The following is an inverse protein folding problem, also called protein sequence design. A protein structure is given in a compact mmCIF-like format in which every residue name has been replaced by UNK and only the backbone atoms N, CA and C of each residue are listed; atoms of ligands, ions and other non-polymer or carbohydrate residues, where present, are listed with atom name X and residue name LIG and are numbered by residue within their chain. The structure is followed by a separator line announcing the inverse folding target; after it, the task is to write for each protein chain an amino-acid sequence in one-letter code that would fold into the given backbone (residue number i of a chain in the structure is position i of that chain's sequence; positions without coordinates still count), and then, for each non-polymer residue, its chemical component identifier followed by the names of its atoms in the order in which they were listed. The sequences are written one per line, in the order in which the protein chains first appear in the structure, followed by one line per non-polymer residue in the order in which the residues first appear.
data_IF_515223280715
#
_entry.id   IF_515223280715
#
_cell.length_a   1.000
_cell.length_b   1.000
_cell.length_c   1.000
_cell.angle_alpha   90.00
_cell.angle_beta   90.00
_cell.angle_gamma   90.00
#
_symmetry.space_group_name_H-M   'P 1'
#
loop_
_entity.id
_entity.type
_entity.pdbx_description
1 polymer ?
#
# COMPACT_ATOMS: atom_id res chain seq x y z
N UNK A 1 14.66 30.44 1.79
CA UNK A 1 14.05 28.99 1.20
C UNK A 1 13.11 28.86 1.97
N UNK A 2 11.93 28.44 1.26
CA UNK A 2 10.78 28.16 1.65
C UNK A 2 10.80 26.64 2.39
N UNK A 3 10.33 26.58 3.86
CA UNK A 3 10.31 26.11 4.50
C UNK A 3 10.46 24.17 5.20
N UNK A 4 9.61 24.17 3.33
CA UNK A 4 9.63 22.98 3.03
C UNK A 4 10.77 21.91 2.27
N UNK A 5 11.66 23.10 1.67
CA UNK A 5 13.44 22.91 1.44
C UNK A 5 14.29 22.26 2.76
N UNK A 6 14.09 23.39 3.49
CA UNK A 6 15.11 23.59 4.76
C UNK A 6 14.91 21.79 5.69
N UNK A 7 13.59 21.49 5.80
CA UNK A 7 13.11 20.04 6.65
C UNK A 7 13.53 19.06 5.80
N UNK A 8 13.15 18.95 4.32
CA UNK A 8 13.78 17.75 3.34
C UNK A 8 15.49 17.80 3.42
N UNK A 9 16.15 19.40 3.64
CA UNK A 9 17.82 19.27 3.58
C UNK A 9 18.18 18.45 5.07
N UNK A 10 17.24 18.90 5.84
CA UNK A 10 17.68 18.34 7.18
C UNK A 10 17.78 16.70 7.60
N UNK A 11 16.14 16.28 6.78
CA UNK A 11 15.78 14.99 7.16
C UNK A 11 17.07 13.70 5.91
N UNK A 12 17.84 14.56 5.09
CA UNK A 12 18.79 14.12 4.74
C UNK A 12 20.01 13.82 5.32
N UNK A 13 20.13 14.70 6.57
CA UNK A 13 21.15 14.35 7.36
C UNK A 13 21.07 13.00 7.98
N UNK A 14 20.16 12.81 8.18
CA UNK A 14 19.35 12.05 9.33
C UNK A 14 19.82 10.32 8.73
N UNK A 15 20.03 9.52 9.64
CA UNK A 15 20.36 7.91 8.93
C UNK A 15 19.29 7.25 8.49
N UNK A 16 19.81 6.48 7.95
CA UNK A 16 18.78 5.64 6.71
C UNK A 16 17.67 5.57 7.80
N UNK A 17 17.75 4.60 8.48
CA UNK A 17 16.73 4.21 9.70
C UNK A 17 15.79 5.65 10.55
N UNK A 18 16.57 6.30 10.69
CA UNK A 18 15.52 7.65 11.57
C UNK A 18 15.10 8.52 10.19
N UNK A 19 15.70 8.05 8.80
CA UNK A 19 14.01 8.81 7.96
C UNK A 19 13.36 8.06 7.53
N UNK A 20 13.47 6.52 7.35
CA UNK A 20 12.49 5.54 7.56
C UNK A 20 11.38 5.62 8.52
N UNK A 21 11.93 6.13 9.83
CA UNK A 21 10.81 6.38 11.08
C UNK A 21 10.37 7.87 10.80
N UNK A 22 10.77 8.88 10.56
CA UNK A 22 9.88 10.06 10.09
C UNK A 22 9.51 10.16 8.68
N UNK A 23 9.81 9.35 7.78
CA UNK A 23 8.62 9.40 7.21
C UNK A 23 7.57 8.35 7.73
N UNK A 24 7.45 7.29 8.00
CA UNK A 24 6.24 6.71 8.69
C UNK A 24 5.87 7.76 9.72
N UNK A 25 6.25 8.37 10.80
CA UNK A 25 5.44 9.56 11.23
C UNK A 25 4.79 10.63 10.97
N UNK A 26 5.45 10.91 9.33
CA UNK A 26 4.76 12.17 8.59
C UNK A 26 3.52 11.56 8.12
N UNK A 27 3.80 10.58 7.67
CA UNK A 27 2.38 9.68 7.17
C UNK A 27 1.47 9.18 7.86
N UNK A 28 1.50 8.80 9.24
CA UNK A 28 0.83 8.76 10.30
C UNK A 28 0.07 10.14 10.28
N UNK A 29 0.65 10.99 10.61
CA UNK A 29 -0.03 12.53 11.11
C UNK A 29 -0.78 12.98 10.05
N UNK A 30 -0.70 12.04 8.87
CA UNK A 30 -1.94 12.46 7.80
C UNK A 30 -3.12 11.87 8.66
N UNK A 31 -4.27 12.08 9.54
CA UNK A 31 -5.37 11.86 9.42
C UNK A 31 -6.29 11.65 8.56
N UNK A 32 -6.59 10.38 8.09
CA UNK A 32 -7.34 10.07 7.32
C UNK A 32 -8.73 8.91 8.18
N UNK A 33 -9.37 10.39 8.19
CA UNK A 33 -10.23 10.09 9.22
C UNK A 33 -11.64 8.87 8.24
N UNK A 34 -11.11 8.59 7.56
CA UNK A 34 -11.50 7.07 6.95
C UNK A 34 -10.67 5.97 6.73
N UNK A 35 -9.16 6.42 7.20
CA UNK A 35 -8.60 5.13 7.33
C UNK A 35 -9.18 3.84 8.16
N UNK A 36 -9.55 3.96 9.33
CA UNK A 36 -10.03 3.02 9.88
C UNK A 36 -11.76 2.28 9.48
N UNK A 37 -12.21 3.12 8.81
CA UNK A 37 -13.22 2.67 7.99
C UNK A 37 -12.66 1.87 6.75
N UNK A 38 -11.84 2.43 5.87
CA UNK A 38 -10.98 1.66 5.01
C UNK A 38 -10.56 0.55 5.25
N UNK A 39 -10.04 0.63 6.24
CA UNK A 39 -9.12 -1.09 6.89
C UNK A 39 -10.00 -1.83 7.00
N UNK A 40 -11.44 -1.23 8.02
CA UNK A 40 -12.24 -2.58 8.67
C UNK A 40 -13.26 -2.72 7.02
N UNK A 41 -13.19 -2.17 6.09
CA UNK A 41 -14.04 -2.55 4.99
C UNK A 41 -13.34 -3.60 4.46
N UNK A 42 -11.77 -3.48 3.90
CA UNK A 42 -10.72 -4.05 3.26
C UNK A 42 -10.79 -5.32 4.04
N UNK A 43 -10.60 -5.47 5.55
CA UNK A 43 -10.52 -6.74 6.15
C UNK A 43 -11.87 -8.05 6.16
N UNK A 44 -13.07 -6.97 6.07
CA UNK A 44 -14.32 -7.66 5.71
C UNK A 44 -14.34 -8.03 4.12
N UNK A 45 -13.78 -7.71 3.23
CA UNK A 45 -13.85 -8.15 1.73
C UNK A 45 -12.75 -8.98 1.14
N UNK A 46 -12.06 -8.91 2.27
CA UNK A 46 -11.02 -10.28 2.38
C UNK A 46 -11.62 -11.67 2.82
N UNK A 47 -12.25 -11.26 4.02
CA UNK A 47 -12.58 -12.88 4.61
C UNK A 47 -13.78 -13.11 3.36
N UNK A 48 -14.64 -12.00 3.27
CA UNK A 48 -16.00 -12.59 2.41
C UNK A 48 -15.28 -13.17 0.54
N UNK A 49 -14.08 -12.76 0.25
CA UNK A 49 -13.24 -13.49 -0.75
C UNK A 49 -13.32 -14.46 -0.94
N UNK A 50 -12.14 -14.90 0.69
CA UNK A 50 -12.18 -16.27 0.62
C UNK A 50 -13.39 -17.17 1.11
N UNK A 51 -14.31 -16.93 1.40
CA UNK A 51 -15.49 -18.09 2.09
C UNK A 51 -16.01 -18.13 0.49
N UNK A 52 -16.29 -17.12 -0.58
CA UNK A 52 -16.40 -16.67 -1.68
C UNK A 52 -15.81 -18.09 -2.52
N UNK A 53 -14.55 -18.12 -2.38
CA UNK A 53 -13.61 -19.53 -2.86
C UNK A 53 -14.14 -20.23 -2.65
N UNK A 54 -13.93 -20.89 -1.31
CA UNK A 54 -13.48 -21.86 -0.21
C UNK A 54 -14.90 -22.68 -1.05
N UNK A 55 -16.40 -21.55 -1.18
CA UNK A 55 -17.39 -22.32 -1.72
C UNK A 55 -17.59 -22.37 -3.23
N UNK A 56 -16.71 -22.07 -4.07
CA UNK A 56 -16.84 -22.12 -5.18
C UNK A 56 -17.35 -21.39 -6.16
N UNK A 57 -17.90 -19.91 -5.02
CA UNK A 57 -18.57 -19.06 -6.06
C UNK A 57 -17.79 -18.52 -6.78
N UNK A 58 -16.40 -18.18 -6.43
CA UNK A 58 -15.47 -17.54 -7.18
C UNK A 58 -14.39 -18.31 -7.66
N UNK A 59 -13.69 -17.89 -8.83
CA UNK A 59 -12.22 -19.25 -9.48
C UNK A 59 -10.99 -18.30 -9.06
N UNK A 60 -10.38 -19.00 -9.13
CA UNK A 60 -8.59 -18.20 -8.36
C UNK A 60 -7.74 -18.47 -10.49
N UNK A 61 -7.48 -17.64 -10.74
CA UNK A 61 -6.08 -17.88 -12.06
C UNK A 61 -4.79 -18.06 -11.45
N UNK A 62 -4.30 -19.12 -11.80
CA UNK A 62 -2.88 -19.87 -11.94
C UNK A 62 -1.98 -18.23 -12.07
N UNK A 63 -1.16 -18.12 -10.70
CA UNK A 63 -0.19 -17.26 -10.97
C UNK A 63 0.38 -17.00 -11.79
N UNK A 64 1.00 -18.09 -12.71
CA UNK A 64 1.65 -17.84 -14.30
C UNK A 64 1.27 -17.15 -14.79
N UNK A 65 -0.09 -17.14 -15.17
CA UNK A 65 -0.95 -16.66 -16.06
C UNK A 65 -1.22 -15.11 -16.00
N UNK A 66 -0.85 -14.76 -14.31
CA UNK A 66 -1.14 -13.36 -14.50
C UNK A 66 0.16 -12.43 -14.93
N UNK A 67 1.64 -13.13 -14.04
CA UNK A 67 2.55 -12.29 -14.75
C UNK A 67 2.83 -12.68 -16.16
N UNK A 68 2.32 -13.86 -17.16
CA UNK A 68 2.48 -13.76 -18.35
C UNK A 68 1.66 -12.51 -18.71
N UNK A 69 0.28 -12.14 -18.46
CA UNK A 69 -0.40 -10.97 -19.15
C UNK A 69 0.15 -9.73 -18.23
N UNK A 70 1.00 -9.38 -17.56
CA UNK A 70 1.71 -7.97 -17.14
C UNK A 70 2.22 -8.19 -17.70
N UNK A 71 3.34 -8.64 -17.87
CA UNK A 71 4.75 -9.06 -18.92
C UNK A 71 4.09 -8.57 -20.61
N UNK A 72 2.95 -9.15 -20.90
CA UNK A 72 2.89 -8.75 -22.19
C UNK A 72 2.27 -7.32 -21.83
N UNK A 73 1.82 -6.68 -21.02
CA UNK A 73 1.09 -5.56 -20.67
C UNK A 73 2.30 -4.34 -20.90
N UNK A 74 3.52 -4.82 -20.29
CA UNK A 74 4.74 -3.87 -19.90
C UNK A 74 5.10 -3.68 -21.45
N UNK A 75 4.99 -4.37 -22.76
CA UNK A 75 6.19 -4.27 -23.94
C UNK A 75 5.23 -3.30 -24.79
N UNK A 76 3.93 -2.92 -24.43
CA UNK A 76 3.40 -2.12 -25.15
C UNK A 76 4.11 -0.33 -24.72
#
# INVERSE_FOLDING_TARGET
MPATEQVFSQALDLLPMERAELVEQLLSSFEFSSRNTIDSLWARKSEDRIDAYDRGDIKATPAKEVFARIDRQQQL
#
